data_IF_504137687715
#
_entry.id   IF_504137687715
#
_cell.length_a   1.000
_cell.length_b   1.000
_cell.length_c   1.000
_cell.angle_alpha   90.00
_cell.angle_beta   90.00
_cell.angle_gamma   90.00
#
_symmetry.space_group_name_H-M   'P 1'
#
loop_
_entity.id
_entity.type
_entity.pdbx_description
1 polymer ?
#
# COMPACT_ATOMS: atom_id res chain seq x y z
N UNK A 1 18.29 -11.31 3.04
CA UNK A 1 19.03 -10.47 1.69
C UNK A 1 19.53 -12.30 1.20
N UNK A 2 18.86 -13.26 0.59
CA UNK A 2 19.55 -13.58 -0.43
C UNK A 2 19.29 -13.65 -1.78
N UNK A 3 20.48 -13.46 -2.53
CA UNK A 3 20.49 -13.46 -3.96
C UNK A 3 21.34 -14.49 -4.83
N UNK A 4 20.52 -15.78 -5.43
CA UNK A 4 21.12 -16.63 -6.36
C UNK A 4 21.07 -15.66 -7.31
N UNK A 5 22.68 -16.02 -8.32
CA UNK A 5 22.74 -15.92 -9.62
C UNK A 5 23.00 -17.23 -10.16
N UNK A 6 22.30 -17.35 -10.73
CA UNK A 6 22.81 -18.91 -11.93
C UNK A 6 22.90 -18.18 -13.20
N UNK A 7 24.43 -18.94 -13.65
CA UNK A 7 24.77 -18.25 -15.14
C UNK A 7 24.62 -19.47 -16.21
N UNK A 8 25.09 -18.85 -17.58
CA UNK A 8 25.12 -19.79 -18.71
C UNK A 8 23.84 -20.45 -19.13
N UNK A 9 22.62 -19.75 -18.39
CA UNK A 9 21.54 -20.60 -18.87
C UNK A 9 20.32 -20.65 -19.72
N UNK A 10 20.57 -22.11 -20.88
CA UNK A 10 20.22 -21.96 -22.30
C UNK A 10 18.39 -21.00 -21.87
N UNK A 11 18.16 -20.86 -23.05
CA UNK A 11 17.10 -19.70 -23.03
C UNK A 11 16.01 -20.83 -23.35
N UNK A 12 16.32 -22.27 -23.98
CA UNK A 12 15.52 -23.44 -24.01
C UNK A 12 15.10 -23.72 -22.71
N UNK A 13 15.74 -23.37 -21.40
CA UNK A 13 15.69 -23.87 -20.17
C UNK A 13 14.77 -23.21 -19.48
N UNK A 14 14.44 -22.00 -19.59
CA UNK A 14 13.64 -21.00 -19.40
C UNK A 14 12.37 -21.13 -19.55
N UNK A 15 11.40 -20.62 -18.58
CA UNK A 15 9.69 -20.54 -18.70
C UNK A 15 9.48 -19.92 -19.95
N UNK A 16 8.59 -20.27 -20.92
CA UNK A 16 7.87 -19.42 -21.60
C UNK A 16 7.24 -18.31 -21.49
N UNK A 17 7.09 -17.87 -20.75
CA UNK A 17 6.39 -16.47 -20.26
C UNK A 17 7.65 -15.65 -20.05
N UNK A 18 9.25 -15.84 -19.31
CA UNK A 18 10.45 -15.39 -19.16
C UNK A 18 10.73 -14.87 -20.68
N UNK A 19 10.99 -15.90 -21.36
CA UNK A 19 11.65 -15.70 -23.04
C UNK A 19 10.80 -15.09 -23.90
N UNK A 20 9.45 -14.91 -24.16
CA UNK A 20 8.83 -13.89 -24.69
C UNK A 20 9.45 -12.58 -23.94
N UNK A 21 9.58 -12.12 -23.24
CA UNK A 21 10.10 -11.04 -22.50
C UNK A 21 11.36 -10.09 -23.54
N UNK A 22 12.35 -11.33 -23.75
CA UNK A 22 13.58 -11.58 -23.81
C UNK A 22 13.93 -11.18 -25.39
N UNK A 23 14.51 -10.23 -26.20
CA UNK A 23 14.22 -9.77 -27.63
C UNK A 23 15.85 -10.65 -27.94
N UNK A 24 16.09 -11.57 -27.77
CA UNK A 24 17.23 -12.55 -28.01
C UNK A 24 16.87 -13.59 -29.11
N UNK A 25 18.01 -13.82 -29.74
CA UNK A 25 18.20 -15.13 -30.38
C UNK A 25 18.11 -16.32 -30.30
N UNK A 26 17.37 -17.63 -31.00
CA UNK A 26 17.09 -18.58 -30.05
C UNK A 26 17.92 -19.48 -29.59
N UNK A 27 18.89 -19.62 -29.50
CA UNK A 27 20.39 -20.44 -28.68
C UNK A 27 21.81 -19.27 -27.60
N UNK A 28 21.26 -18.25 -27.64
CA UNK A 28 21.82 -17.98 -26.14
C UNK A 28 21.73 -18.05 -25.06
N UNK A 29 22.24 -17.78 -24.35
CA UNK A 29 22.93 -18.30 -23.14
C UNK A 29 22.63 -16.77 -21.77
N UNK A 30 21.69 -16.99 -21.02
CA UNK A 30 21.66 -15.90 -19.86
C UNK A 30 21.76 -16.28 -19.00
N UNK A 31 21.80 -15.35 -18.16
CA UNK A 31 22.10 -14.99 -16.42
C UNK A 31 21.17 -14.63 -15.94
N UNK A 32 20.60 -14.89 -14.73
CA UNK A 32 19.34 -15.26 -14.28
C UNK A 32 19.66 -14.87 -12.76
N UNK A 33 19.09 -13.79 -12.36
CA UNK A 33 19.19 -13.07 -10.90
C UNK A 33 17.93 -13.10 -10.25
N UNK A 34 18.13 -13.83 -9.13
CA UNK A 34 16.77 -14.22 -8.31
C UNK A 34 17.67 -13.56 -7.16
N UNK A 35 16.38 -12.86 -7.04
CA UNK A 35 16.07 -11.57 -5.55
C UNK A 35 14.96 -12.53 -4.75
N UNK A 36 15.25 -12.19 -3.54
CA UNK A 36 14.13 -12.32 -2.52
C UNK A 36 13.78 -11.24 -2.72
N UNK A 37 12.73 -10.72 -3.05
CA UNK A 37 11.75 -9.55 -3.15
C UNK A 37 10.96 -9.66 -1.56
N UNK A 38 11.62 -8.40 -0.80
CA UNK A 38 10.91 -7.99 0.72
C UNK A 38 9.35 -7.60 1.10
N UNK A 39 8.81 -9.13 0.69
CA UNK A 39 6.89 -8.70 1.05
C UNK A 39 7.43 -7.98 1.39
N UNK A 40 5.79 -6.51 1.35
CA UNK A 40 5.38 -5.93 1.86
C UNK A 40 5.14 -5.87 3.50
N UNK A 41 5.06 -7.16 3.79
CA UNK A 41 5.11 -7.97 5.54
C UNK A 41 6.85 -7.33 6.29
N UNK A 42 7.91 -6.54 5.24
CA UNK A 42 8.58 -5.84 5.73
C UNK A 42 7.81 -4.34 5.94
N UNK A 43 7.02 -4.05 5.32
CA UNK A 43 6.70 -3.06 6.14
C UNK A 43 6.83 -2.63 7.39
N UNK A 44 7.50 -1.50 7.82
CA UNK A 44 7.65 -1.35 9.48
C UNK A 44 6.41 -1.79 10.07
N UNK A 45 6.54 -2.37 10.99
CA UNK A 45 5.42 -2.94 11.68
C UNK A 45 4.21 -1.64 12.38
N UNK A 46 3.10 -2.00 11.66
CA UNK A 46 2.13 -0.74 12.17
C UNK A 46 2.19 0.29 12.85
N UNK A 47 3.26 1.62 13.16
CA UNK A 47 3.78 2.58 14.08
C UNK A 47 2.47 2.09 15.07
N UNK A 48 2.78 1.33 15.95
CA UNK A 48 1.85 1.12 16.95
C UNK A 48 0.85 3.16 17.18
N UNK A 49 -0.50 2.81 16.74
CA UNK A 49 -0.75 4.02 16.23
C UNK A 49 -0.41 4.95 17.46
N UNK A 50 -0.66 4.00 18.96
CA UNK A 50 0.02 4.48 20.23
C UNK A 50 1.02 5.33 20.14
N UNK A 51 2.40 5.52 19.40
CA UNK A 51 3.46 6.37 19.28
C UNK A 51 3.03 7.60 18.77
N UNK A 52 2.84 8.24 17.91
CA UNK A 52 2.09 9.07 17.69
C UNK A 52 1.89 10.31 19.09
N UNK A 53 2.25 11.08 19.72
CA UNK A 53 1.73 11.64 20.80
C UNK A 53 0.61 12.22 20.49
N UNK A 54 0.17 12.95 18.99
CA UNK A 54 -0.81 13.56 18.15
C UNK A 54 -2.37 12.76 18.81
N UNK A 55 -2.02 11.31 18.86
CA UNK A 55 -3.48 10.08 18.69
C UNK A 55 -3.70 10.45 20.20
N UNK A 56 -4.56 10.92 21.31
CA UNK A 56 -5.04 11.19 22.22
C UNK A 56 -5.26 12.73 22.67
N UNK A 57 -4.13 13.25 22.31
CA UNK A 57 -5.02 14.70 22.15
C UNK A 57 -6.27 15.66 22.19
N UNK A 58 -7.43 14.41 20.94
CA UNK A 58 -8.36 14.92 20.83
C UNK A 58 -9.84 14.08 21.73
N UNK A 59 -9.07 13.16 22.29
CA UNK A 59 -9.60 12.19 23.76
C UNK A 59 -10.63 12.82 24.20
N UNK A 60 -10.17 13.63 24.96
CA UNK A 60 -10.99 14.44 25.58
C UNK A 60 -12.08 15.51 25.13
N UNK A 61 -12.33 15.41 23.68
CA UNK A 61 -13.84 16.18 22.61
C UNK A 61 -14.73 15.49 23.05
N UNK A 62 -15.97 16.14 23.29
CA UNK A 62 -17.40 15.13 23.63
C UNK A 62 -17.25 14.64 22.22
N UNK A 63 -17.39 14.87 21.00
CA UNK A 63 -17.35 14.59 19.46
C UNK A 63 -16.67 13.47 19.32
N UNK A 64 -15.26 13.18 20.26
CA UNK A 64 -14.58 11.41 19.84
C UNK A 64 -15.70 10.84 20.54
N UNK A 65 -16.72 10.99 21.47
CA UNK A 65 -17.72 10.09 21.45
C UNK A 65 -18.33 8.91 20.80
N UNK A 66 -18.69 9.86 19.61
CA UNK A 66 -18.94 9.71 18.58
C UNK A 66 -18.92 10.15 17.02
N UNK A 67 -17.90 9.56 16.69
CA UNK A 67 -17.15 10.31 15.52
C UNK A 67 -18.09 9.85 14.57
N UNK A 68 -18.60 9.06 14.35
CA UNK A 68 -19.83 8.88 13.12
C UNK A 68 -20.66 9.90 12.99
N UNK A 69 -21.64 10.13 14.25
CA UNK A 69 -21.86 10.81 14.38
C UNK A 69 -21.64 12.85 14.00
N UNK A 70 -20.41 13.21 14.44
CA UNK A 70 -19.57 14.08 14.38
C UNK A 70 -19.11 14.29 12.75
N UNK A 71 -18.88 13.18 11.99
CA UNK A 71 -18.10 12.94 10.52
C UNK A 71 -19.77 13.15 9.79
N UNK A 72 -20.73 13.18 10.31
CA UNK A 72 -21.89 13.45 9.79
C UNK A 72 -22.14 14.76 9.54
N UNK A 73 -22.23 15.44 10.81
CA UNK A 73 -22.06 17.30 10.44
C UNK A 73 -21.71 17.40 9.61
N UNK A 74 -20.55 16.80 10.09
CA UNK A 74 -19.12 17.86 9.01
C UNK A 74 -19.70 17.53 8.11
N UNK A 75 -20.09 16.79 7.15
CA UNK A 75 -20.63 16.56 5.39
C UNK A 75 -22.06 16.86 5.35
N UNK A 76 -22.81 17.33 6.15
CA UNK A 76 -24.04 17.96 6.24
C UNK A 76 -23.88 18.82 5.53
N UNK A 77 -24.36 19.47 4.51
CA UNK A 77 -24.85 20.62 4.05
C UNK A 77 -25.15 21.72 4.74
N UNK A 78 -24.42 23.02 4.35
CA UNK A 78 -24.65 24.36 5.66
C UNK A 78 -26.17 24.93 5.78
N UNK A 79 -26.61 24.35 4.54
CA UNK A 79 -28.25 25.07 4.56
C UNK A 79 -29.44 24.38 4.06
N UNK A 80 -30.10 24.48 4.74
CA UNK A 80 -31.18 23.68 4.10
C UNK A 80 -31.90 23.61 2.98
N UNK A 81 -32.91 22.59 2.34
CA UNK A 81 -33.55 23.15 1.11
C UNK A 81 -34.31 24.02 1.01
N UNK A 82 -34.60 24.87 2.69
CA UNK A 82 -35.58 25.81 2.64
C UNK A 82 -34.74 27.42 2.55
N UNK A 83 -33.39 26.97 2.50
CA UNK A 83 -32.24 28.03 2.45
C UNK A 83 -32.21 28.68 3.79
N UNK A 84 -32.60 27.99 5.25
CA UNK A 84 -32.17 28.52 6.30
C UNK A 84 -30.77 27.52 5.84
N UNK A 85 -30.30 28.18 7.56
CA UNK A 85 -28.68 27.83 8.01
C UNK A 85 -29.34 26.83 8.61
N UNK A 86 -28.08 25.79 8.39
CA UNK A 86 -28.02 24.47 9.02
C UNK A 86 -27.46 24.40 10.83
N UNK A 87 -27.93 24.34 11.35
CA UNK A 87 -27.40 24.76 13.10
C UNK A 87 -27.03 23.29 13.35
N UNK A 88 -25.83 23.32 13.91
CA UNK A 88 -25.01 22.02 14.34
C UNK A 88 -25.34 21.65 15.78
#
# INVERSE_FOLDING_TARGET
MHTVVIEHVALNELPAAWRARLPVASNARVTVRIEEEATEQDAPAPVALTDNPLFGMWQDRDETADVAAYARTLRAPRYNVDGSRHED
#
